data_IF_465923917577
#
_entry.id   IF_465923917577
#
_cell.length_a   1.000
_cell.length_b   1.000
_cell.length_c   1.000
_cell.angle_alpha   90.00
_cell.angle_beta   90.00
_cell.angle_gamma   90.00
#
_symmetry.space_group_name_H-M   'P 1'
#
loop_
_entity.id
_entity.type
_entity.pdbx_description
1 polymer ?
#
# COMPACT_ATOMS: atom_id res chain seq x y z
N UNK A 1 8.55 12.93 32.49
CA UNK A 1 7.71 11.55 32.91
C UNK A 1 8.57 10.74 32.84
N UNK A 2 8.58 9.97 34.23
CA UNK A 2 8.50 8.94 34.70
C UNK A 2 9.52 7.66 33.79
N UNK A 3 10.72 7.36 33.34
CA UNK A 3 11.21 6.21 32.86
C UNK A 3 11.13 4.96 33.93
N UNK A 4 9.57 4.69 33.68
CA UNK A 4 9.71 3.61 34.88
C UNK A 4 9.27 2.23 33.75
N UNK A 5 9.81 2.31 32.58
CA UNK A 5 10.05 0.33 31.94
C UNK A 5 10.07 -0.52 32.61
N UNK A 6 9.70 -0.93 33.95
CA UNK A 6 10.55 -2.29 34.89
C UNK A 6 10.82 -3.19 33.69
N UNK A 7 11.95 -3.81 33.66
CA UNK A 7 12.41 -4.69 32.51
C UNK A 7 11.05 -5.87 32.25
N UNK A 8 10.38 -5.60 31.42
CA UNK A 8 9.72 -6.88 30.72
C UNK A 8 10.38 -7.98 30.63
N UNK A 9 10.49 -8.57 31.45
CA UNK A 9 11.37 -10.25 31.48
C UNK A 9 10.64 -10.97 30.58
N UNK A 10 10.74 -11.10 29.95
CA UNK A 10 10.53 -12.53 28.21
C UNK A 10 10.76 -13.43 28.76
N UNK A 11 10.00 -14.25 29.69
CA UNK A 11 10.15 -15.30 29.74
C UNK A 11 9.68 -16.35 28.62
N UNK A 12 10.38 -17.44 28.02
CA UNK A 12 10.40 -18.52 26.85
C UNK A 12 9.92 -19.83 27.42
N UNK A 13 9.06 -20.61 26.47
CA UNK A 13 8.99 -21.64 26.13
C UNK A 13 10.65 -22.23 25.98
N UNK A 14 11.20 -23.77 27.09
CA UNK A 14 12.13 -24.37 26.35
C UNK A 14 11.63 -25.86 25.59
N UNK A 15 11.81 -26.21 24.49
CA UNK A 15 11.24 -27.36 24.19
C UNK A 15 13.07 -28.26 24.37
N UNK A 16 13.12 -29.36 24.56
CA UNK A 16 14.38 -30.29 23.47
C UNK A 16 15.02 -30.20 22.63
N UNK A 17 16.21 -29.88 22.54
CA UNK A 17 17.14 -29.64 21.66
C UNK A 17 17.97 -28.26 21.59
N UNK A 18 17.14 -27.11 22.21
CA UNK A 18 17.39 -26.10 22.76
C UNK A 18 18.67 -25.76 22.85
N UNK A 19 19.79 -24.82 22.73
CA UNK A 19 21.17 -24.49 23.13
C UNK A 19 20.95 -23.31 23.62
N UNK A 20 21.42 -23.35 24.93
CA UNK A 20 21.04 -22.09 25.94
C UNK A 20 22.19 -22.09 26.65
N UNK A 21 22.99 -20.81 27.10
CA UNK A 21 22.94 -20.55 28.44
C UNK A 21 22.79 -20.67 29.53
N UNK A 22 23.31 -21.61 30.44
CA UNK A 22 22.73 -21.94 31.72
C UNK A 22 23.60 -21.12 32.68
N UNK A 23 22.92 -20.55 33.71
CA UNK A 23 23.71 -19.82 34.75
C UNK A 23 23.53 -21.11 36.31
N UNK A 24 24.65 -21.18 37.11
CA UNK A 24 24.60 -22.45 38.00
C UNK A 24 23.74 -21.66 39.16
N UNK A 25 23.22 -22.43 39.71
CA UNK A 25 22.62 -21.97 40.79
C UNK A 25 23.03 -22.20 42.21
N UNK A 26 22.83 -24.07 42.27
CA UNK A 26 23.52 -24.59 43.38
C UNK A 26 24.46 -25.57 42.96
N UNK A 27 25.66 -26.16 43.29
CA UNK A 27 26.22 -27.51 43.59
C UNK A 27 25.94 -28.58 44.67
N UNK A 28 25.07 -29.37 44.64
CA UNK A 28 24.61 -30.01 45.78
C UNK A 28 25.71 -31.60 45.68
N UNK A 29 25.48 -32.58 45.98
CA UNK A 29 26.00 -34.22 46.14
C UNK A 29 25.99 -34.79 45.24
N UNK A 30 24.96 -34.18 44.06
CA UNK A 30 24.55 -35.19 43.08
C UNK A 30 24.64 -34.18 41.36
N UNK A 31 23.43 -33.84 41.01
CA UNK A 31 23.58 -32.54 39.82
C UNK A 31 23.27 -30.89 39.78
N UNK A 32 24.26 -30.67 39.38
CA UNK A 32 23.95 -28.77 39.73
C UNK A 32 22.75 -28.22 39.19
N UNK A 33 22.27 -27.68 40.02
CA UNK A 33 21.30 -26.81 39.64
C UNK A 33 21.07 -25.44 38.73
N UNK A 34 20.50 -25.16 37.67
CA UNK A 34 20.79 -24.14 36.84
C UNK A 34 19.15 -22.99 37.27
N UNK A 35 19.50 -21.70 36.96
CA UNK A 35 18.14 -20.67 36.90
C UNK A 35 17.46 -20.74 35.48
N UNK A 36 16.14 -21.05 36.12
CA UNK A 36 15.23 -21.52 35.44
C UNK A 36 14.19 -19.95 35.29
N UNK A 37 15.14 -18.82 35.67
CA UNK A 37 13.74 -17.63 35.65
C UNK A 37 13.12 -17.14 34.47
N UNK A 38 14.22 -17.50 33.07
CA UNK A 38 13.68 -17.31 31.77
C UNK A 38 12.97 -17.73 31.28
N UNK A 39 12.39 -18.96 31.72
CA UNK A 39 11.57 -20.31 31.34
C UNK A 39 10.28 -20.16 31.20
N UNK A 40 9.22 -20.32 31.08
CA UNK A 40 7.73 -20.38 31.53
C UNK A 40 7.02 -21.53 32.03
N UNK A 41 7.83 -22.77 31.12
CA UNK A 41 7.36 -24.19 30.97
C UNK A 41 8.45 -24.62 32.37
N UNK A 42 9.55 -24.05 33.16
CA UNK A 42 10.35 -25.05 33.68
C UNK A 42 10.74 -24.62 35.09
N UNK A 43 10.16 -25.65 36.18
CA UNK A 43 9.92 -24.56 37.48
C UNK A 43 11.55 -25.25 37.67
N UNK A 44 12.22 -26.66 37.41
CA UNK A 44 13.49 -27.03 37.63
C UNK A 44 14.33 -27.05 36.67
N UNK A 45 15.73 -27.41 36.66
CA UNK A 45 16.44 -27.81 35.38
C UNK A 45 18.04 -28.13 35.90
N UNK A 46 18.48 -29.06 35.84
CA UNK A 46 19.78 -29.66 36.14
C UNK A 46 20.84 -30.01 35.18
N UNK A 47 21.92 -30.23 35.31
CA UNK A 47 22.98 -30.55 34.15
C UNK A 47 23.64 -31.79 34.40
N UNK A 48 23.21 -32.85 33.31
CA UNK A 48 23.35 -34.22 33.57
C UNK A 48 25.04 -34.93 33.73
N UNK A 49 25.91 -34.14 33.10
CA UNK A 49 27.41 -34.54 33.04
C UNK A 49 27.73 -33.21 32.97
N UNK A 50 28.61 -32.64 34.02
CA UNK A 50 29.87 -31.86 33.85
C UNK A 50 30.69 -32.32 33.31
N UNK A 51 31.54 -32.06 32.19
CA UNK A 51 32.53 -32.64 31.73
C UNK A 51 33.61 -32.72 32.80
N UNK A 52 34.47 -33.40 32.75
CA UNK A 52 35.78 -33.77 33.93
C UNK A 52 36.88 -32.52 33.87
N UNK A 53 36.90 -31.55 33.23
CA UNK A 53 37.68 -30.31 33.06
C UNK A 53 36.65 -28.88 33.25
N UNK A 54 35.34 -29.11 33.15
CA UNK A 54 34.70 -28.16 33.89
C UNK A 54 34.62 -27.44 34.69
N UNK A 55 35.20 -26.32 35.71
CA UNK A 55 35.01 -26.27 36.89
C UNK A 55 33.47 -25.66 37.33
N UNK A 56 32.89 -25.89 37.97
CA UNK A 56 31.31 -25.77 38.09
C UNK A 56 31.48 -24.91 39.69
N UNK A 57 30.88 -23.65 39.47
CA UNK A 57 30.28 -23.18 40.80
C UNK A 57 28.79 -22.57 40.75
N UNK A 58 28.27 -22.07 41.97
CA UNK A 58 27.49 -21.11 41.56
C UNK A 58 27.66 -19.69 40.60
N UNK A 59 27.06 -19.33 39.72
CA UNK A 59 27.46 -17.79 39.10
C UNK A 59 28.05 -18.67 37.97
N UNK A 60 28.92 -19.97 37.49
CA UNK A 60 29.26 -20.17 36.49
C UNK A 60 28.39 -20.03 35.21
N UNK A 61 28.76 -20.09 34.01
CA UNK A 61 27.83 -19.75 33.10
C UNK A 61 28.20 -20.71 32.02
N UNK A 62 27.96 -21.81 31.55
CA UNK A 62 28.04 -22.83 30.65
C UNK A 62 26.82 -23.12 29.84
N UNK A 63 27.39 -23.50 28.89
CA UNK A 63 26.58 -23.33 27.02
C UNK A 63 26.03 -25.02 27.38
N UNK A 64 24.84 -25.15 27.05
CA UNK A 64 23.98 -26.18 27.66
C UNK A 64 23.44 -26.83 26.00
N UNK A 65 22.99 -28.15 26.31
CA UNK A 65 21.67 -28.33 25.18
C UNK A 65 20.64 -28.79 25.76
N UNK A 66 19.08 -28.74 25.80
CA UNK A 66 18.66 -29.34 26.65
C UNK A 66 18.21 -30.98 25.88
N UNK A 67 18.67 -31.62 26.58
CA UNK A 67 18.60 -33.18 26.25
C UNK A 67 16.94 -33.67 26.59
N UNK A 68 16.22 -33.65 27.50
CA UNK A 68 14.83 -34.05 27.81
C UNK A 68 13.89 -32.46 28.49
N UNK A 69 12.86 -32.97 28.67
CA UNK A 69 11.88 -32.26 29.38
C UNK A 69 10.70 -32.92 29.88
N UNK A 70 10.95 -33.35 31.18
CA UNK A 70 9.54 -34.29 31.95
C UNK A 70 8.93 -33.24 32.76
N UNK A 71 7.62 -32.87 32.21
CA UNK A 71 6.56 -32.19 33.47
C UNK A 71 7.25 -30.52 32.87
N UNK A 72 7.82 -30.42 34.37
CA UNK A 72 7.99 -28.83 34.22
C UNK A 72 9.92 -28.99 34.61
N UNK A 73 10.37 -30.23 34.56
CA UNK A 73 11.82 -30.40 34.42
C UNK A 73 12.52 -30.33 33.46
N UNK A 74 13.61 -29.52 33.38
CA UNK A 74 14.46 -29.54 32.22
C UNK A 74 16.05 -30.74 32.59
N UNK A 75 16.38 -31.47 31.60
CA UNK A 75 17.91 -32.40 31.92
C UNK A 75 18.73 -31.40 30.76
N UNK A 76 19.83 -31.12 31.25
CA UNK A 76 20.82 -30.03 30.47
C UNK A 76 22.30 -31.16 30.38
N UNK A 77 22.74 -31.36 29.32
CA UNK A 77 23.67 -31.64 28.86
C UNK A 77 24.94 -30.43 28.51
N UNK A 78 26.53 -30.28 28.95
CA UNK A 78 26.90 -29.33 28.82
C UNK A 78 27.37 -29.54 27.14
N UNK A 79 27.70 -28.70 26.51
CA UNK A 79 28.09 -28.31 25.11
C UNK A 79 29.53 -27.78 25.30
N UNK A 80 30.39 -28.81 24.69
CA UNK A 80 31.88 -28.18 24.59
C UNK A 80 32.02 -27.08 23.79
N UNK A 81 32.55 -26.16 24.28
CA UNK A 81 33.09 -24.43 23.45
C UNK A 81 33.34 -24.91 21.71
N UNK A 82 32.33 -24.05 21.01
CA UNK A 82 33.02 -24.63 19.48
C UNK A 82 34.07 -23.39 19.11
N UNK A 83 35.03 -24.20 18.37
CA UNK A 83 36.61 -23.62 18.36
C UNK A 83 36.15 -22.56 17.31
N UNK A 84 35.39 -22.70 16.45
CA UNK A 84 35.05 -21.14 15.10
C UNK A 84 33.82 -20.32 15.88
N UNK A 85 33.96 -18.77 14.91
CA UNK A 85 33.00 -17.92 15.25
C UNK A 85 32.14 -17.72 15.36
N UNK A 86 31.06 -18.88 15.85
CA UNK A 86 29.67 -19.19 15.80
C UNK A 86 29.13 -17.68 16.91
N UNK A 87 27.61 -17.62 16.64
CA UNK A 87 26.91 -16.95 17.46
C UNK A 87 26.01 -18.58 18.20
N UNK A 88 26.47 -17.71 19.56
CA UNK A 88 26.22 -18.43 20.84
C UNK A 88 24.88 -18.18 21.79
N UNK A 89 24.08 -18.44 22.20
CA UNK A 89 23.35 -18.61 23.47
C UNK A 89 24.27 -17.59 24.70
N UNK A 90 23.77 -16.36 25.10
CA UNK A 90 24.08 -15.14 25.49
C UNK A 90 25.13 -14.13 24.95
N UNK A 91 25.24 -14.33 23.40
CA UNK A 91 25.72 -13.48 22.71
C UNK A 91 25.40 -12.14 22.05
N UNK A 92 25.91 -10.74 22.90
CA UNK A 92 25.11 -9.74 22.33
C UNK A 92 25.15 -9.41 20.53
N UNK A 93 24.07 -9.29 20.16
CA UNK A 93 24.61 -8.46 18.81
C UNK A 93 23.33 -7.26 18.52
N UNK A 94 23.92 -6.43 17.49
CA UNK A 94 23.23 -4.93 17.08
C UNK A 94 22.45 -5.66 15.59
N UNK A 95 21.20 -5.29 15.71
CA UNK A 95 20.53 -6.36 14.40
C UNK A 95 19.48 -4.98 13.90
N UNK A 96 18.59 -5.23 13.03
CA UNK A 96 17.52 -4.32 12.47
C UNK A 96 16.28 -5.41 12.52
N UNK A 97 14.82 -5.14 13.29
CA UNK A 97 13.91 -5.61 13.02
C UNK A 97 13.24 -6.21 11.56
N UNK A 98 13.53 -6.77 10.56
CA UNK A 98 12.99 -6.68 9.69
C UNK A 98 11.35 -6.82 9.10
N UNK A 99 10.81 -8.03 9.77
CA UNK A 99 9.77 -8.21 9.43
C UNK A 99 8.95 -8.90 10.70
N UNK A 100 7.18 -8.45 10.97
CA UNK A 100 6.74 -9.04 11.65
C UNK A 100 5.90 -10.21 11.13
N UNK A 101 6.50 -11.34 12.21
CA UNK A 101 6.15 -12.63 11.71
C UNK A 101 4.95 -12.94 12.58
N UNK A 102 5.07 -12.57 14.44
CA UNK A 102 3.47 -12.23 14.91
C UNK A 102 3.29 -11.27 15.87
N UNK A 103 2.39 -11.11 16.93
CA UNK A 103 2.13 -10.15 17.43
C UNK A 103 3.50 -9.63 18.39
N UNK A 104 4.15 -10.59 18.91
CA UNK A 104 5.39 -9.76 19.58
C UNK A 104 6.67 -10.44 18.92
N UNK A 105 6.88 -10.82 17.71
CA UNK A 105 7.81 -11.52 17.39
C UNK A 105 8.59 -10.87 15.75
N UNK A 106 9.46 -10.16 16.02
CA UNK A 106 9.80 -9.99 14.43
C UNK A 106 11.08 -10.76 13.93
N UNK A 107 11.44 -10.56 12.41
CA UNK A 107 12.58 -11.28 11.81
C UNK A 107 13.36 -10.24 12.48
N UNK A 108 14.80 -10.78 12.72
CA UNK A 108 15.97 -9.93 12.74
C UNK A 108 16.57 -9.83 11.54
N UNK A 109 18.08 -9.09 11.15
CA UNK A 109 18.96 -9.19 10.29
C UNK A 109 20.02 -9.96 10.31
N UNK A 110 20.32 -10.86 10.08
CA UNK A 110 21.25 -11.82 10.60
C UNK A 110 22.67 -11.60 9.87
N UNK A 111 23.78 -11.30 10.10
CA UNK A 111 25.64 -11.65 9.35
C UNK A 111 25.05 -13.47 8.64
N UNK A 112 24.49 -13.45 7.42
CA UNK A 112 25.12 -14.73 7.27
C UNK A 112 26.26 -15.60 6.98
N UNK A 113 27.46 -14.94 7.49
CA UNK A 113 28.45 -15.55 8.02
C UNK A 113 28.81 -16.41 8.67
N UNK A 114 27.82 -16.74 9.42
CA UNK A 114 27.52 -17.83 11.04
C UNK A 114 26.90 -18.99 10.91
N UNK A 115 26.61 -19.46 11.79
CA UNK A 115 25.68 -20.63 12.12
C UNK A 115 24.02 -20.29 11.78
N UNK A 116 24.01 -19.29 11.77
CA UNK A 116 22.33 -19.29 11.96
C UNK A 116 22.05 -19.21 10.63
N UNK A 117 20.59 -19.35 9.96
CA UNK A 117 19.47 -19.14 8.95
C UNK A 117 18.73 -18.23 9.25
N UNK A 118 18.10 -18.22 10.64
CA UNK A 118 17.45 -16.97 10.81
C UNK A 118 17.23 -16.69 12.28
N UNK A 119 17.48 -15.36 12.42
CA UNK A 119 17.20 -14.60 14.27
C UNK A 119 15.59 -14.02 14.22
N UNK A 120 15.05 -14.40 15.37
CA UNK A 120 13.30 -13.81 15.63
C UNK A 120 14.00 -13.11 17.32
N UNK A 121 13.15 -11.43 17.00
CA UNK A 121 13.20 -10.68 18.35
C UNK A 121 12.17 -10.35 19.02
N UNK A 122 12.16 -10.75 20.05
CA UNK A 122 11.11 -10.65 21.11
C UNK A 122 10.60 -9.27 20.81
N UNK A 123 9.35 -8.58 21.41
CA UNK A 123 9.09 -7.41 21.85
C UNK A 123 8.92 -6.23 21.16
N UNK A 124 9.85 -6.21 19.66
CA UNK A 124 10.12 -5.03 19.13
C UNK A 124 9.03 -5.04 17.76
N UNK A 125 9.80 -3.53 17.28
CA UNK A 125 8.42 -3.08 16.19
C UNK A 125 9.52 -3.81 14.76
N UNK A 126 8.78 -3.61 14.01
CA UNK A 126 9.72 -3.66 12.44
C UNK A 126 10.27 -2.33 12.32
N UNK A 127 11.34 -2.27 11.81
CA UNK A 127 12.21 -1.38 11.69
C UNK A 127 13.03 -0.82 12.69
N UNK A 128 12.56 -1.64 13.95
CA UNK A 128 13.22 -1.31 15.26
C UNK A 128 15.19 -1.66 15.02
N UNK A 129 15.25 -0.89 15.07
CA UNK A 129 16.92 -0.93 16.04
C UNK A 129 17.67 -1.22 17.25
N UNK A 130 18.35 -2.71 17.55
CA UNK A 130 18.05 -3.51 18.97
C UNK A 130 19.20 -3.89 18.49
N UNK A 131 19.79 -3.35 20.05
CA UNK A 131 20.98 -4.84 20.72
C UNK A 131 20.54 -5.80 21.06
N UNK A 132 20.32 -6.86 20.68
CA UNK A 132 19.56 -8.03 21.44
C UNK A 132 20.75 -9.47 21.98
N UNK A 133 19.96 -9.75 23.14
CA UNK A 133 21.39 -10.93 23.33
C UNK A 133 20.15 -12.15 23.12
N UNK A 134 21.05 -13.09 22.81
CA UNK A 134 20.73 -14.18 22.31
C UNK A 134 20.08 -15.12 23.37
N UNK A 135 18.71 -15.50 23.69
CA UNK A 135 18.06 -16.30 24.41
C UNK A 135 18.15 -17.37 24.69
N UNK A 136 18.10 -18.14 23.07
CA UNK A 136 18.62 -19.52 22.60
C UNK A 136 18.92 -19.90 21.14
N UNK A 137 19.15 -21.03 21.13
CA UNK A 137 19.52 -21.24 19.51
C UNK A 137 18.39 -22.42 19.30
N UNK A 138 18.32 -23.38 18.35
CA UNK A 138 17.33 -24.30 18.28
C UNK A 138 18.15 -24.57 16.91
N UNK A 139 18.95 -25.99 16.24
CA UNK A 139 18.93 -26.03 14.75
C UNK A 139 19.93 -24.67 14.53
N UNK A 140 19.46 -23.68 13.23
CA UNK A 140 20.35 -22.76 12.90
C UNK A 140 19.03 -21.79 13.12
N UNK A 141 18.08 -21.65 13.60
CA UNK A 141 17.37 -20.43 14.33
C UNK A 141 17.64 -19.81 15.49
N UNK A 142 18.12 -18.65 16.05
CA UNK A 142 17.99 -18.11 17.46
C UNK A 142 16.69 -17.05 17.52
N UNK A 143 16.60 -17.14 19.22
CA UNK A 143 15.36 -16.19 19.55
C UNK A 143 16.47 -15.17 20.36
N UNK A 144 16.28 -13.65 20.16
CA UNK A 144 16.93 -13.02 20.97
C UNK A 144 15.87 -12.37 21.81
N UNK A 145 16.38 -11.62 22.81
CA UNK A 145 15.77 -10.52 23.67
C UNK A 145 16.58 -9.54 23.31
N UNK A 146 15.03 -8.39 23.62
CA UNK A 146 16.12 -6.79 23.03
C UNK A 146 16.65 -6.37 25.01
N UNK A 147 18.18 -6.08 24.73
CA UNK A 147 18.74 -5.45 25.48
C UNK A 147 18.64 -3.82 25.56
N UNK A 148 18.88 -3.28 24.65
CA UNK A 148 18.88 -1.79 24.27
C UNK A 148 18.06 -1.73 22.79
N UNK A 149 17.13 -1.07 22.61
CA UNK A 149 16.59 -0.02 21.78
C UNK A 149 16.86 1.13 21.13
N UNK A 150 18.03 1.31 20.40
CA UNK A 150 18.64 2.07 20.06
C UNK A 150 17.79 2.97 18.72
N UNK A 151 16.65 2.64 18.17
CA UNK A 151 15.11 2.98 17.41
C UNK A 151 14.42 2.27 18.02
N UNK A 152 13.22 2.57 18.16
CA UNK A 152 11.83 1.57 18.24
C UNK A 152 11.01 1.16 17.31
N UNK A 153 11.54 1.65 15.87
CA UNK A 153 11.13 1.24 14.69
C UNK A 153 9.61 2.06 14.22
N UNK A 154 8.77 1.01 13.56
CA UNK A 154 7.53 1.73 13.26
C UNK A 154 6.92 1.61 14.92
N UNK A 155 6.23 2.51 15.42
CA UNK A 155 5.79 2.80 17.02
C UNK A 155 4.72 4.07 16.46
N UNK A 156 3.53 4.00 17.42
CA UNK A 156 2.81 5.40 17.64
C UNK A 156 3.50 6.21 18.24
N UNK A 157 2.56 7.57 17.28
CA UNK A 157 3.02 8.86 17.56
C UNK A 157 4.36 9.02 16.27
N UNK A 158 4.95 7.93 15.35
CA UNK A 158 6.01 8.58 14.83
C UNK A 158 5.43 8.49 13.62
N UNK A 159 6.32 9.24 12.61
CA UNK A 159 5.63 9.76 11.14
C UNK A 159 6.70 9.10 10.40
N UNK A 160 5.86 8.49 9.25
CA UNK A 160 6.55 7.70 8.17
C UNK A 160 6.07 8.31 6.68
N UNK A 161 7.13 8.01 5.75
CA UNK A 161 6.86 8.31 4.15
C UNK A 161 5.68 6.93 4.01
N UNK A 162 4.65 7.19 3.00
CA UNK A 162 4.14 6.35 2.82
C UNK A 162 4.20 6.60 1.12
N UNK A 163 3.53 5.73 0.35
CA UNK A 163 2.78 5.61 -0.74
C UNK A 163 1.20 4.97 -0.92
N UNK A 164 0.48 6.32 -1.12
CA UNK A 164 -1.20 6.39 -0.94
C UNK A 164 -1.74 5.60 -2.49
N UNK A 165 -3.00 5.58 -2.64
CA UNK A 165 -3.61 5.20 -3.65
C UNK A 165 -4.89 6.22 -3.48
N UNK A 166 -5.32 7.14 -4.46
CA UNK A 166 -6.27 7.49 -4.12
C UNK A 166 -7.77 7.03 -4.10
N UNK A 167 -8.84 7.09 -3.31
CA UNK A 167 -9.58 6.39 -3.00
C UNK A 167 -9.72 4.96 -2.51
N UNK A 168 -8.17 4.92 -1.42
CA UNK A 168 -8.02 3.89 -0.73
C UNK A 168 -7.75 4.09 0.93
N UNK A 169 -7.95 3.43 1.62
CA UNK A 169 -7.38 3.26 3.05
C UNK A 169 -6.33 2.62 3.11
N UNK A 170 -5.90 1.76 2.15
CA UNK A 170 -4.70 1.30 2.39
C UNK A 170 -4.08 1.99 1.95
N UNK A 171 -2.36 2.27 2.37
CA UNK A 171 -1.05 2.88 1.77
C UNK A 171 0.06 1.95 1.80
N UNK A 172 1.52 2.00 1.29
CA UNK A 172 2.35 1.50 1.52
C UNK A 172 3.65 2.08 2.53
N UNK A 173 4.16 1.40 3.31
CA UNK A 173 5.21 2.22 3.86
C UNK A 173 6.16 2.35 3.42
N UNK A 174 6.97 3.43 2.92
CA UNK A 174 8.43 3.32 2.42
C UNK A 174 9.69 3.89 3.21
N UNK A 175 9.67 4.45 4.10
CA UNK A 175 10.18 4.52 5.33
C UNK A 175 10.22 5.22 6.29
N UNK A 176 10.98 5.17 7.42
CA UNK A 176 10.52 6.30 8.62
C UNK A 176 10.95 7.76 8.51
N UNK A 177 10.29 8.69 9.01
CA UNK A 177 10.93 9.68 8.36
C UNK A 177 11.93 10.51 8.97
N UNK A 178 11.88 10.14 10.19
CA UNK A 178 13.62 10.43 11.34
C UNK A 178 14.84 9.49 10.61
N UNK A 179 14.61 8.36 10.26
CA UNK A 179 15.67 7.49 9.92
C UNK A 179 17.07 8.05 8.51
N UNK A 180 17.58 8.92 9.10
CA UNK A 180 18.98 9.72 8.56
C UNK A 180 19.75 8.03 7.86
N UNK A 181 19.55 7.27 8.07
CA UNK A 181 20.07 5.83 7.44
C UNK A 181 19.93 5.40 6.40
N UNK A 182 20.44 4.65 5.95
CA UNK A 182 20.21 3.47 4.97
C UNK A 182 19.19 2.79 5.28
N UNK A 183 18.60 2.30 6.26
CA UNK A 183 17.85 1.80 6.70
C UNK A 183 16.24 1.87 6.14
N UNK A 184 16.98 1.45 5.19
CA UNK A 184 15.80 0.94 4.15
C UNK A 184 14.48 0.41 4.82
N UNK A 185 13.69 0.35 5.42
CA UNK A 185 12.21 -0.79 5.67
C UNK A 185 12.95 -2.05 4.81
N UNK A 186 13.39 -2.81 5.30
CA UNK A 186 13.26 -4.20 3.94
C UNK A 186 12.61 -3.94 3.15
N UNK A 187 13.24 -4.66 1.73
CA UNK A 187 12.02 -4.00 0.17
C UNK A 187 10.56 -5.15 0.74
N UNK A 188 10.19 -5.46 1.53
CA UNK A 188 8.56 -5.95 2.00
C UNK A 188 8.08 -4.63 2.13
N UNK A 189 6.83 -4.23 1.43
CA UNK A 189 5.82 -3.59 1.38
C UNK A 189 5.26 -3.43 2.75
N UNK A 190 5.21 -2.73 3.92
CA UNK A 190 4.61 -2.38 4.82
C UNK A 190 3.67 -2.11 4.71
N UNK A 191 2.35 -2.46 4.88
CA UNK A 191 0.96 -2.15 4.59
C UNK A 191 0.96 -1.47 5.67
N UNK A 192 0.20 -0.27 5.68
CA UNK A 192 -0.78 0.52 7.19
C UNK A 192 -2.07 0.93 5.98
N UNK A 193 -3.48 0.58 7.21
CA UNK A 193 -4.16 1.06 6.96
C UNK A 193 -4.62 2.50 7.51
N UNK A 194 -4.98 2.96 6.75
CA UNK A 194 -5.60 4.77 7.09
C UNK A 194 -6.34 5.41 7.72
N UNK A 195 -6.80 6.06 8.68
CA UNK A 195 -7.81 6.23 9.47
C UNK A 195 -8.78 7.02 8.50
N UNK A 196 -8.44 7.59 7.15
CA UNK A 196 -9.37 7.79 6.14
C UNK A 196 -8.94 8.11 4.98
N UNK A 197 -9.33 7.99 3.99
CA UNK A 197 -9.35 7.78 2.54
C UNK A 197 -8.19 8.66 2.42
N UNK A 198 -7.51 8.23 1.12
CA UNK A 198 -5.99 9.13 0.71
C UNK A 198 -7.08 9.48 -0.36
N UNK A 199 -6.63 10.83 -0.78
CA UNK A 199 -7.33 12.19 -1.60
C UNK A 199 -6.75 11.76 -2.65
N UNK A 200 -5.26 11.55 -2.58
CA UNK A 200 -4.54 11.34 -4.18
C UNK A 200 -4.21 10.12 -3.95
N UNK A 201 -3.10 9.46 -5.52
CA UNK A 201 -2.36 8.73 -5.34
C UNK A 201 -0.92 9.21 -5.82
N UNK A 202 -0.10 8.72 -4.54
CA UNK A 202 1.34 9.58 -4.38
C UNK A 202 1.92 9.31 -3.13
N UNK A 203 3.23 10.30 -3.08
CA UNK A 203 3.56 10.01 -1.60
C UNK A 203 2.91 10.54 -0.55
N UNK A 204 2.71 10.48 0.88
CA UNK A 204 2.38 11.13 2.16
C UNK A 204 3.27 11.03 3.39
N UNK A 205 3.02 12.13 4.14
CA UNK A 205 3.67 11.79 5.66
C UNK A 205 2.22 10.96 6.48
N UNK A 206 2.11 10.21 7.28
CA UNK A 206 1.46 9.54 7.44
C UNK A 206 2.08 9.69 9.42
N UNK A 207 1.03 9.75 10.38
CA UNK A 207 1.19 9.47 11.55
C UNK A 207 0.64 8.34 12.20
N UNK A 208 1.83 7.24 12.94
CA UNK A 208 1.14 5.91 12.90
C UNK A 208 0.74 6.27 14.52
N UNK A 209 -0.61 5.57 14.26
CA UNK A 209 -1.61 5.66 15.40
C UNK A 209 -1.63 4.27 16.26
N UNK A 210 -1.36 3.43 15.52
CA UNK A 210 -1.17 2.14 16.05
C UNK A 210 -0.53 0.82 15.48
N UNK A 211 0.36 0.12 16.40
CA UNK A 211 0.27 -0.97 15.88
C UNK A 211 0.15 -2.32 16.57
N UNK A 212 -0.81 -3.00 15.62
CA UNK A 212 -1.42 -4.01 16.45
C UNK A 212 -0.59 -5.61 15.59
N UNK A 213 -1.05 -6.83 16.24
CA UNK A 213 -0.98 -7.78 15.73
C UNK A 213 -2.10 -8.08 13.64
N UNK A 214 -3.05 -7.32 14.10
CA UNK A 214 -3.80 -7.13 13.04
C UNK A 214 -3.06 -6.22 12.10
N UNK A 215 -2.25 -5.48 12.08
CA UNK A 215 -1.67 -4.48 11.35
C UNK A 215 -0.84 -2.83 11.83
N UNK A 216 -0.76 -2.04 10.75
CA UNK A 216 -0.53 -0.81 11.23
C UNK A 216 -1.52 -0.13 11.02
N UNK A 217 -1.60 1.59 12.20
CA UNK A 217 -3.19 2.14 11.31
C UNK A 217 -2.46 3.37 10.96
N UNK A 218 -2.75 4.49 10.52
CA UNK A 218 -1.98 5.74 10.84
C UNK A 218 -2.91 6.95 10.16
N UNK A 219 -2.39 8.09 10.58
CA UNK A 219 -3.28 9.09 10.20
C UNK A 219 -2.69 10.00 8.67
N UNK A 220 -2.71 10.37 8.06
CA UNK A 220 -2.21 11.48 6.82
C UNK A 220 -1.92 12.88 7.64
N UNK A 221 -0.51 13.27 8.21
CA UNK A 221 -0.64 14.63 8.65
C UNK A 221 -0.04 15.53 7.32
N UNK A 222 0.54 14.71 6.37
CA UNK A 222 0.87 15.41 5.05
C UNK A 222 1.18 14.86 3.53
N UNK A 223 0.46 15.44 2.82
CA UNK A 223 0.17 15.12 1.81
C UNK A 223 0.98 16.03 1.01
N UNK A 224 1.87 15.01 -0.20
CA UNK A 224 3.08 15.82 -1.04
C UNK A 224 2.16 16.69 -2.59
N UNK A 225 3.10 18.03 -2.22
CA UNK A 225 1.96 19.50 -2.96
C UNK A 225 1.19 19.81 -2.78
N UNK A 226 0.39 20.71 -3.42
CA UNK A 226 -0.55 21.14 -3.46
C UNK A 226 -1.57 20.60 -3.87
N UNK A 227 -2.60 19.58 -3.42
CA UNK A 227 -3.60 19.38 -4.15
C UNK A 227 -4.81 19.89 -4.73
N UNK A 228 -4.90 19.58 -5.95
CA UNK A 228 -5.70 20.37 -6.76
C UNK A 228 -7.68 21.01 -5.85
N UNK A 229 -7.59 22.15 -6.10
CA UNK A 229 -8.46 22.67 -5.39
C UNK A 229 -9.64 22.53 -5.85
N UNK A 230 -11.25 23.12 -5.57
CA UNK A 230 -12.57 23.30 -6.08
C UNK A 230 -11.87 24.69 -6.95
N UNK A 231 -12.54 24.83 -7.78
CA UNK A 231 -11.92 25.70 -9.03
C UNK A 231 -11.37 25.90 -9.63
N UNK A 232 -9.80 24.38 -9.40
CA UNK A 232 -8.82 24.65 -10.70
C UNK A 232 -9.78 23.69 -12.10
N UNK A 233 -8.56 24.28 -13.15
CA UNK A 233 -9.70 23.55 -14.43
C UNK A 233 -8.33 23.10 -14.92
N UNK A 234 -8.61 22.22 -15.98
CA UNK A 234 -7.53 21.28 -16.54
C UNK A 234 -8.10 20.26 -17.65
N UNK A 235 -7.20 19.95 -18.60
CA UNK A 235 -7.44 19.32 -19.37
C UNK A 235 -7.45 17.53 -19.22
N UNK A 236 -8.12 16.91 -20.00
CA UNK A 236 -7.88 15.20 -19.45
C UNK A 236 -8.83 14.72 -20.59
N UNK A 237 -8.48 13.57 -21.41
CA UNK A 237 -9.29 12.35 -22.12
C UNK A 237 -10.47 11.89 -21.18
N UNK A 238 -11.31 12.07 -22.47
CA UNK A 238 -12.45 12.06 -21.78
C UNK A 238 -13.02 10.38 -22.58
N UNK A 239 -13.74 9.39 -22.27
CA UNK A 239 -14.23 8.65 -23.10
C UNK A 239 -15.80 8.83 -23.50
N UNK A 240 -16.73 8.74 -24.20
CA UNK A 240 -17.71 8.44 -24.60
C UNK A 240 -18.75 7.16 -23.84
N UNK A 241 -19.86 7.98 -23.31
CA UNK A 241 -20.99 7.18 -22.30
C UNK A 241 -19.98 6.66 -20.37
N UNK A 242 -18.78 7.39 -20.24
CA UNK A 242 -18.36 7.29 -19.44
C UNK A 242 -18.60 8.80 -18.25
N UNK A 243 -18.63 8.38 -17.31
CA UNK A 243 -19.23 9.46 -16.07
C UNK A 243 -17.42 9.81 -14.78
N UNK A 244 -16.76 8.72 -15.02
CA UNK A 244 -15.34 9.00 -14.82
C UNK A 244 -14.09 9.52 -15.36
N UNK A 245 -13.18 10.16 -14.92
CA UNK A 245 -11.95 10.06 -15.08
C UNK A 245 -10.75 10.70 -14.58
N UNK A 246 -9.42 9.97 -14.94
CA UNK A 246 -8.71 10.33 -14.27
C UNK A 246 -7.44 11.11 -14.35
N UNK A 247 -6.76 12.35 -13.78
CA UNK A 247 -6.18 13.53 -13.85
C UNK A 247 -4.78 13.60 -13.19
N UNK A 248 -4.11 13.58 -14.28
CA UNK A 248 -2.34 14.02 -13.48
C UNK A 248 -2.44 15.65 -13.19
N UNK A 249 -2.10 15.45 -11.77
CA UNK A 249 -1.48 16.89 -11.60
C UNK A 249 -0.18 17.50 -10.70
N UNK A 250 0.52 18.31 -11.48
CA UNK A 250 2.10 18.56 -12.02
C UNK A 250 2.28 17.55 -12.03
N UNK A 251 4.22 17.45 -12.13
CA UNK A 251 5.33 17.39 -12.36
C UNK A 251 5.14 15.92 -10.96
N UNK A 252 4.35 16.11 -10.08
CA UNK A 252 4.49 14.80 -8.71
C UNK A 252 4.03 13.77 -8.97
N UNK A 253 3.58 12.96 -10.43
CA UNK A 253 2.92 12.19 -10.28
C UNK A 253 1.43 11.89 -9.41
N UNK A 254 1.15 13.13 -8.76
CA UNK A 254 -0.44 12.48 -8.45
C UNK A 254 -1.37 12.58 -9.38
N UNK A 255 -1.92 11.35 -9.11
CA UNK A 255 -3.37 11.34 -10.05
C UNK A 255 -5.22 10.82 -9.33
N UNK A 256 -5.69 11.71 -9.53
CA UNK A 256 -6.79 12.24 -8.89
C UNK A 256 -8.12 11.57 -10.10
N UNK A 257 -9.32 11.47 -9.14
CA UNK A 257 -9.93 10.75 -9.81
C UNK A 257 -11.69 11.79 -9.86
N UNK A 258 -11.81 12.06 -11.36
CA UNK A 258 -13.11 12.80 -11.24
C UNK A 258 -14.04 12.19 -11.92
N UNK A 259 -15.69 12.78 -11.17
CA UNK A 259 -16.95 12.28 -11.47
C UNK A 259 -17.54 12.93 -12.07
N UNK A 260 -18.44 13.04 -13.18
CA UNK A 260 -19.45 13.76 -13.57
C UNK A 260 -20.65 13.24 -13.23
N UNK A 261 -21.52 14.67 -13.36
CA UNK A 261 -22.89 14.14 -13.20
C UNK A 261 -23.76 13.38 -14.27
N UNK A 262 -22.85 13.68 -15.04
CA UNK A 262 -23.41 13.00 -16.81
C UNK A 262 -22.90 12.43 -17.04
N UNK A 263 -22.68 11.20 -18.16
CA UNK A 263 -22.02 10.67 -19.19
C UNK A 263 -21.73 11.33 -19.71
N UNK A 264 -20.52 11.73 -20.00
CA UNK A 264 -19.27 12.25 -21.45
C UNK A 264 -20.04 11.92 -22.70
N UNK A 265 -20.52 13.12 -23.29
CA UNK A 265 -21.28 12.58 -24.40
C UNK A 265 -20.88 12.32 -25.86
N UNK A 266 -19.28 12.34 -25.99
CA UNK A 266 -18.51 11.96 -26.80
C UNK A 266 -16.71 12.26 -26.15
N UNK A 267 -15.94 11.01 -27.09
CA UNK A 267 -14.83 10.89 -27.09
C UNK A 267 -14.09 12.04 -27.25
N UNK A 268 -13.10 12.67 -26.64
CA UNK A 268 -12.03 13.62 -26.75
C UNK A 268 -11.15 13.83 -25.37
N UNK A 269 -10.64 14.97 -25.92
CA UNK A 269 -9.88 15.77 -24.84
C UNK A 269 -10.72 17.15 -24.07
N UNK A 270 -10.59 17.34 -23.27
CA UNK A 270 -11.85 18.58 -22.50
C UNK A 270 -11.19 18.97 -21.62
N UNK A 271 -11.67 20.40 -21.04
CA UNK A 271 -11.22 20.92 -20.37
C UNK A 271 -12.10 21.02 -19.04
N UNK A 272 -12.21 20.46 -18.08
CA UNK A 272 -12.96 20.18 -17.05
C UNK A 272 -12.73 21.37 -15.32
N UNK A 273 -13.53 21.45 -14.90
CA UNK A 273 -13.32 22.56 -13.90
C UNK A 273 -13.68 21.49 -12.27
N UNK A 274 -13.13 21.46 -11.56
CA UNK A 274 -13.15 20.96 -10.22
C UNK A 274 -14.47 21.79 -9.31
N UNK A 275 -15.60 21.23 -9.23
CA UNK A 275 -16.88 21.58 -8.34
C UNK A 275 -16.96 21.28 -7.31
N UNK A 276 -17.07 20.18 -6.40
CA UNK A 276 -16.68 19.80 -5.52
C UNK A 276 -16.15 18.55 -4.61
N UNK A 277 -15.85 18.07 -3.86
CA UNK A 277 -14.87 16.98 -3.18
C UNK A 277 -16.06 16.42 -1.95
N UNK A 278 -15.84 15.17 -2.82
CA UNK A 278 -17.18 14.27 -1.61
C UNK A 278 -16.33 12.27 -1.98
N UNK A 279 -15.89 12.57 -0.68
CA UNK A 279 -15.18 10.68 -0.40
C UNK A 279 -14.22 10.80 -1.31
N UNK A 280 -13.52 11.85 -1.38
CA UNK A 280 -11.87 11.64 -1.86
C UNK A 280 -12.15 11.43 -3.89
N UNK A 281 -13.21 11.42 -3.96
CA UNK A 281 -13.32 12.16 -5.30
C UNK A 281 -14.07 13.34 -5.49
N UNK A 282 -13.23 13.94 -6.42
CA UNK A 282 -13.75 15.60 -7.32
C UNK A 282 -14.62 15.22 -8.04
N UNK A 283 -15.62 16.07 -8.15
CA UNK A 283 -16.98 16.40 -9.19
C UNK A 283 -16.14 17.51 -10.13
N UNK A 284 -16.64 17.11 -11.22
CA UNK A 284 -15.86 18.16 -12.45
C UNK A 284 -17.12 18.28 -13.49
N UNK A 285 -17.12 19.39 -13.63
CA UNK A 285 -17.86 20.09 -14.64
C UNK A 285 -17.34 20.26 -15.88
N UNK A 286 -18.11 19.75 -16.74
CA UNK A 286 -17.27 19.89 -18.62
C UNK A 286 -17.32 21.15 -18.89
N UNK A 287 -16.11 22.23 -19.32
CA UNK A 287 -16.36 23.23 -19.64
C UNK A 287 -16.57 23.21 -20.91
N UNK A 288 -14.97 22.67 -22.23
CA UNK A 288 -15.04 22.49 -23.44
C UNK A 288 -14.44 21.50 -23.91
N UNK A 289 -14.88 21.04 -24.87
CA UNK A 289 -13.95 19.79 -25.71
C UNK A 289 -13.01 20.60 -26.61
N UNK A 290 -11.66 20.46 -26.21
CA UNK A 290 -10.77 21.03 -26.77
C UNK A 290 -10.07 19.75 -28.11
N UNK A 291 -10.82 18.91 -28.31
CA UNK A 291 -10.69 17.49 -29.49
C UNK A 291 -11.71 17.03 -29.16
N UNK A 292 -12.43 16.88 -30.58
CA UNK A 292 -12.78 17.77 -31.44
C UNK A 292 -13.31 19.41 -30.38
N UNK A 293 -12.68 20.28 -31.07
CA UNK A 293 -13.01 21.45 -31.11
C UNK A 293 -14.14 22.01 -31.03
N UNK A 294 -15.13 21.65 -29.49
CA UNK A 294 -16.56 21.90 -29.26
C UNK A 294 -16.70 22.90 -28.07
N UNK A 295 -17.32 23.81 -28.38
CA UNK A 295 -17.54 24.98 -26.93
C UNK A 295 -19.33 25.52 -26.96
N UNK A 296 -19.78 25.78 -26.40
CA UNK A 296 -20.61 26.06 -25.77
C UNK A 296 -20.94 27.54 -26.58
N UNK A 297 -21.81 28.14 -27.40
CA UNK A 297 -21.77 29.28 -27.53
C UNK A 297 -21.68 29.37 -29.15
N UNK A 298 -20.67 28.47 -29.62
CA UNK A 298 -19.59 28.60 -30.85
C UNK A 298 -21.23 27.42 -31.89
N UNK A 299 -21.07 28.36 -33.37
CA UNK A 299 -21.42 27.73 -34.31
C UNK A 299 -21.22 26.74 -35.18
N UNK A 300 -21.89 25.31 -35.40
CA UNK A 300 -21.12 24.70 -36.72
C UNK A 300 -22.41 24.51 -37.73
N UNK A 301 -21.84 23.61 -38.60
CA UNK A 301 -22.75 23.37 -39.60
C UNK A 301 -22.85 21.76 -39.68
N UNK A 302 -24.09 21.29 -39.64
CA UNK A 302 -24.49 20.35 -39.64
C UNK A 302 -25.50 19.48 -40.10
N UNK A 303 -25.59 18.24 -40.97
CA UNK A 303 -26.79 17.56 -41.22
C UNK A 303 -27.79 17.26 -40.64
N UNK A 304 -29.12 18.09 -40.78
CA UNK A 304 -29.98 18.00 -39.93
C UNK A 304 -31.48 16.58 -40.34
N UNK A 305 -31.98 16.27 -39.34
CA UNK A 305 -32.79 15.18 -39.60
C UNK A 305 -34.17 15.34 -38.97
N UNK A 306 -35.22 15.62 -40.12
CA UNK A 306 -36.95 15.77 -39.26
C UNK A 306 -37.26 14.82 -38.88
N UNK A 307 -37.09 13.48 -38.82
CA UNK A 307 -37.44 12.35 -38.09
C UNK A 307 -36.72 11.92 -36.82
N UNK A 308 -35.72 12.50 -36.53
CA UNK A 308 -34.90 12.64 -35.29
C UNK A 308 -34.61 13.89 -34.41
N UNK A 309 -35.55 15.07 -34.71
CA UNK A 309 -35.23 16.02 -34.48
C UNK A 309 -34.06 16.92 -34.11
N UNK A 310 -33.11 15.84 -34.54
CA UNK A 310 -31.57 15.88 -34.27
C UNK A 310 -30.70 16.12 -35.68
N UNK A 311 -29.64 16.28 -35.17
CA UNK A 311 -28.46 16.39 -36.45
C UNK A 311 -27.28 15.49 -36.45
N UNK A 312 -26.52 15.33 -37.04
CA UNK A 312 -24.48 15.08 -37.27
C UNK A 312 -24.03 16.26 -37.29
N UNK A 313 -22.97 16.44 -36.36
CA UNK A 313 -22.05 17.38 -36.53
C UNK A 313 -20.84 16.56 -37.30
N UNK A 314 -19.98 16.73 -38.13
CA UNK A 314 -18.94 16.21 -38.47
C UNK A 314 -17.32 17.31 -38.43
N UNK A 315 -16.85 17.23 -37.20
CA UNK A 315 -15.78 17.47 -36.81
C UNK A 315 -14.49 16.82 -36.49
N UNK A 316 -13.35 16.95 -36.73
CA UNK A 316 -12.07 16.21 -36.67
C UNK A 316 -12.15 14.32 -37.34
N UNK A 317 -12.74 14.21 -38.15
CA UNK A 317 -13.17 13.16 -38.42
C UNK A 317 -14.30 12.01 -37.83
N UNK A 318 -14.82 12.63 -36.54
CA UNK A 318 -15.87 11.92 -35.77
C UNK A 318 -17.35 12.89 -36.34
N UNK A 319 -18.09 11.35 -36.39
CA UNK A 319 -19.73 12.03 -36.26
C UNK A 319 -20.47 12.28 -34.79
N UNK A 320 -20.68 13.31 -34.25
CA UNK A 320 -21.05 13.86 -33.20
C UNK A 320 -22.71 14.21 -33.66
N UNK A 321 -23.34 13.31 -32.33
CA UNK A 321 -25.11 13.57 -32.71
C UNK A 321 -25.62 14.49 -31.60
N UNK A 322 -26.21 15.68 -32.54
CA UNK A 322 -26.59 16.85 -31.50
C UNK A 322 -28.60 16.81 -31.46
N UNK A 323 -28.66 16.99 -30.49
CA UNK A 323 -30.12 17.17 -29.83
C UNK A 323 -30.71 18.76 -30.50
N UNK A 324 -31.48 18.69 -31.27
CA UNK A 324 -31.89 19.86 -31.65
C UNK A 324 -32.90 20.59 -30.31
N UNK A 325 -33.01 22.02 -29.66
CA UNK A 325 -33.64 22.57 -28.89
C UNK A 325 -35.17 22.86 -29.66
N UNK A 326 -35.50 22.85 -30.63
CA UNK A 326 -36.47 23.09 -31.02
C UNK A 326 -36.97 21.99 -32.44
N UNK A 327 -38.03 21.74 -32.71
CA UNK A 327 -38.77 20.83 -33.50
C UNK A 327 -38.05 21.43 -34.66
N UNK A 328 -37.58 20.47 -36.00
CA UNK A 328 -37.93 21.09 -37.13
C UNK A 328 -38.26 20.51 -38.24
N UNK A 329 -39.05 21.07 -39.26
CA UNK A 329 -40.17 20.27 -40.19
C UNK A 329 -39.15 20.08 -41.17
N UNK A 330 -38.11 20.03 -41.48
CA UNK A 330 -37.01 19.41 -42.96
C UNK A 330 -36.04 19.32 -42.66
N UNK A 331 -35.52 17.88 -43.53
CA UNK A 331 -34.11 17.55 -43.50
C UNK A 331 -33.50 18.46 -44.77
N UNK A 332 -31.74 18.37 -43.82
CA UNK A 332 -30.99 19.27 -44.73
C UNK A 332 -29.90 20.12 -44.22
N UNK A 333 -28.79 20.59 -44.54
CA UNK A 333 -27.79 21.37 -44.08
C UNK A 333 -28.12 22.37 -43.01
N UNK A 334 -27.73 22.75 -41.93
CA UNK A 334 -28.58 23.87 -41.30
C UNK A 334 -27.00 24.63 -40.16
N UNK A 335 -26.72 25.59 -40.12
CA UNK A 335 -25.93 26.05 -38.93
C UNK A 335 -26.27 26.01 -37.74
N UNK A 336 -25.81 25.57 -36.97
CA UNK A 336 -26.47 25.14 -35.00
C UNK A 336 -25.54 26.04 -34.34
N UNK A 337 -26.07 26.54 -33.47
CA UNK A 337 -25.09 27.08 -32.51
C UNK A 337 -25.41 25.71 -31.08
N UNK A 338 -24.02 25.73 -30.43
CA UNK A 338 -24.21 25.02 -29.48
C UNK A 338 -25.25 25.55 -28.15
N UNK A 339 -25.83 25.02 -27.18
CA UNK A 339 -26.17 25.69 -26.31
C UNK A 339 -26.01 25.46 -24.95
N UNK A 340 -25.53 24.14 -24.58
CA UNK A 340 -25.15 23.33 -23.76
C UNK A 340 -24.60 21.58 -23.98
N UNK A 341 -23.80 21.46 -23.02
CA UNK A 341 -22.78 19.77 -23.19
C UNK A 341 -23.26 19.32 -21.89
N UNK A 342 -24.11 18.43 -22.03
CA UNK A 342 -24.19 17.72 -21.21
C UNK A 342 -24.41 16.14 -21.37
N UNK A 343 -25.40 15.15 -21.35
CA UNK A 343 -24.94 14.05 -21.07
C UNK A 343 -25.53 13.45 -22.77
N UNK A 344 -25.87 14.69 -23.70
CA UNK A 344 -26.09 14.89 -24.74
C UNK A 344 -25.54 16.51 -25.15
N UNK A 345 -25.50 16.28 -26.61
CA UNK A 345 -24.88 17.78 -26.93
C UNK A 345 -26.52 18.60 -27.49
N UNK A 346 -26.61 19.55 -27.46
CA UNK A 346 -27.88 20.40 -27.59
C UNK A 346 -27.33 21.63 -28.62
N UNK A 347 -28.35 21.73 -29.47
CA UNK A 347 -28.27 23.11 -30.48
C UNK A 347 -29.04 23.55 -30.59
N UNK A 348 -29.26 25.23 -31.14
CA UNK A 348 -30.13 25.91 -31.70
C UNK A 348 -29.77 26.00 -32.91
N UNK A 349 -30.48 25.96 -34.17
CA UNK A 349 -30.77 26.25 -35.46
C UNK A 349 -30.59 27.30 -35.29
N UNK A 350 -29.44 28.23 -36.31
CA UNK A 350 -29.14 29.50 -36.42
C UNK A 350 -29.35 30.12 -37.89
N UNK A 351 -30.59 30.71 -38.36
CA UNK A 351 -30.60 30.33 -39.89
C UNK A 351 -31.80 30.05 -40.42
N UNK A 352 -31.78 29.25 -41.96
CA UNK A 352 -32.69 28.38 -42.34
C UNK A 352 -32.14 27.38 -42.99
N UNK A 353 -32.82 25.90 -43.22
CA UNK A 353 -32.37 24.66 -43.52
C UNK A 353 -32.26 24.88 -44.88
N UNK A 354 -30.93 24.72 -45.16
CA UNK A 354 -30.55 24.22 -46.74
C UNK A 354 -31.33 23.18 -47.00
N UNK A 355 -32.56 22.69 -47.79
CA UNK A 355 -33.40 21.70 -48.13
C UNK A 355 -32.15 20.55 -48.86
N UNK A 356 -31.81 19.51 -48.68
CA UNK A 356 -31.44 18.79 -49.62
C UNK A 356 -32.47 17.97 -50.47
N UNK A 357 -32.39 18.25 -51.90
CA UNK A 357 -33.30 17.62 -52.89
C UNK A 357 -32.91 16.18 -52.76
N UNK A 358 -34.16 15.58 -51.87
CA UNK A 358 -33.73 14.03 -52.52
C UNK A 358 -34.11 13.42 -53.92
N UNK A 359 -34.36 14.04 -54.80
CA UNK A 359 -35.52 14.11 -56.15
C UNK A 359 -34.13 13.90 -56.93
N UNK A 360 -32.96 13.55 -56.59
CA UNK A 360 -31.30 13.46 -57.43
C UNK A 360 -30.72 12.08 -57.45
N UNK A 361 -31.62 11.20 -56.37
CA UNK A 361 -30.87 10.01 -55.81
C UNK A 361 -31.88 8.94 -56.74
N UNK A 362 -31.96 8.80 -57.74
CA UNK A 362 -32.57 7.23 -58.51
C UNK A 362 -32.34 7.18 -59.88
N UNK A 363 -31.26 6.65 -59.58
CA UNK A 363 -31.25 6.11 -61.12
C UNK A 363 -29.51 5.33 -60.99
N UNK A 364 -29.50 4.36 -60.11
CA UNK A 364 -28.57 3.23 -59.80
C UNK A 364 -29.34 2.07 -59.95
N UNK A 365 -30.12 1.65 -61.51
CA UNK A 365 -30.10 0.67 -61.97
C UNK A 365 -29.17 -0.80 -61.37
N UNK A 366 -30.12 -1.33 -60.14
CA UNK A 366 -29.67 -2.64 -59.55
C UNK A 366 -30.18 -3.97 -60.60
N UNK A 367 -29.49 -4.34 -61.68
CA UNK A 367 -29.27 -5.32 -62.32
C UNK A 367 -29.27 -6.45 -61.75
N UNK A 368 -30.93 -7.23 -61.05
CA UNK A 368 -31.17 -8.38 -60.92
C UNK A 368 -31.23 -9.48 -61.69
N UNK A 369 -30.29 -9.01 -62.71
CA UNK A 369 -30.46 -10.51 -63.66
C UNK A 369 -29.22 -11.86 -63.42
N UNK A 370 -28.94 -11.99 -61.83
CA UNK A 370 -26.98 -12.59 -61.57
C UNK A 370 -27.76 -13.59 -60.11
N UNK A 371 -29.17 -13.80 -60.23
CA UNK A 371 -28.95 -14.90 -58.97
C UNK A 371 -29.48 -16.19 -59.40
N UNK A 372 -28.36 -17.03 -60.80
CA UNK A 372 -28.34 -18.06 -60.88
C UNK A 372 -26.69 -19.12 -60.51
N UNK A 373 -26.32 -18.24 -59.64
CA UNK A 373 -24.98 -19.02 -58.84
C UNK A 373 -25.07 -18.50 -57.96
N UNK A 374 -25.65 -19.11 -56.76
CA UNK A 374 -25.47 -19.12 -55.28
C UNK A 374 -26.42 -20.77 -54.38
#
# INVERSE_FOLDING_TARGET
MSTGDGERQYRLKLKEGDKIQATITGVGSGTPDVDTSGWTNIDTASLAEASENTTIAPGSRIYTKVADITGSHAQLVAQRGVYQRNHLPGDEMRTQATKQVSASLCEGELNQERNLDSLFIVGVATGADVTIKIAKIRGRSAIGLPVTVHDPGLASGREVLVETTANSTQAKVLRIADQNHDGQLPDGEVPIKLSQVAKSTGKATVEVSGVTSEGITGTIVDLPAELPTVGDTFQTSLKQGRRQTTVSWSDADIVVEVEFDDPCPITGTASIELTEQVNGKYRGNLITYTHPDLSVGETYSISVYKSKNGGTLKIGGQSIPIKLVNSIDTTGEATVKIVEISDTIYGKIVGEISRLNIDDAESSSVDLTNLSKL
#
